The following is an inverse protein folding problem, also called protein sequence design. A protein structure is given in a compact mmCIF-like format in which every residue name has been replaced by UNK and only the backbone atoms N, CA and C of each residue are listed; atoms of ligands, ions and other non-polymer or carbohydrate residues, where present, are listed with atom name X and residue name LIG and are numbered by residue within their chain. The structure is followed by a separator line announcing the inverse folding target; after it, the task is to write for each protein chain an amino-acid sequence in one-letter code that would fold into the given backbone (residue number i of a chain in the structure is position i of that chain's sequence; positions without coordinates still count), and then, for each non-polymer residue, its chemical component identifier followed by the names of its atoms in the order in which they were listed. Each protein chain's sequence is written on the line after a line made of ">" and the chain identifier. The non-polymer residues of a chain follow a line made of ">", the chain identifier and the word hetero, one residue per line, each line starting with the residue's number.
data_IF_660540514322
#
_entry.id   IF_660540514322
#
_cell.length_a   1.000
_cell.length_b   1.000
_cell.length_c   1.000
_cell.angle_alpha   90.00
_cell.angle_beta   90.00
_cell.angle_gamma   90.00
#
_symmetry.space_group_name_H-M   'P 1'
#
loop_
_entity.id
_entity.type
_entity.pdbx_description
1 polymer ?
#
# COMPACT_ATOMS: atom_id res chain seq x y z
N UNK A 1 -11.61 3.81 -16.06
CA UNK A 1 -10.97 4.08 -14.79
C UNK A 1 -11.80 4.44 -14.09
N UNK A 2 -12.12 3.41 -12.72
CA UNK A 2 -13.62 3.78 -11.33
C UNK A 2 -12.18 4.61 -10.45
N UNK A 3 -12.53 6.03 -10.43
CA UNK A 3 -11.78 6.51 -9.80
C UNK A 3 -11.88 6.29 -8.12
N UNK A 4 -13.35 5.75 -7.88
CA UNK A 4 -13.56 5.22 -6.61
C UNK A 4 -13.56 3.81 -6.56
N UNK A 5 -12.54 3.59 -5.45
CA UNK A 5 -12.13 1.88 -5.14
C UNK A 5 -12.50 2.13 -3.71
N UNK A 6 -13.56 1.53 -2.84
CA UNK A 6 -13.58 1.58 -1.34
C UNK A 6 -12.45 0.49 -0.55
N UNK A 7 -12.07 0.28 -1.40
CA UNK A 7 -11.05 -1.38 -0.62
C UNK A 7 -9.59 -0.58 -0.69
N UNK A 8 -9.45 -0.06 -1.77
CA UNK A 8 -8.18 1.04 -1.43
C UNK A 8 -8.29 1.98 -0.93
N UNK A 9 -9.06 2.71 -1.03
CA UNK A 9 -9.55 4.17 0.54
C UNK A 9 -9.05 3.11 1.83
N UNK A 10 -9.36 2.31 2.23
CA UNK A 10 -8.99 1.54 3.25
C UNK A 10 -7.46 1.01 3.46
N UNK A 11 -7.35 0.55 2.47
CA UNK A 11 -5.59 -0.20 2.16
C UNK A 11 -4.72 1.14 2.42
N UNK A 12 -4.97 2.13 1.22
CA UNK A 12 -4.59 3.09 1.53
C UNK A 12 -4.42 3.89 2.60
N UNK A 13 -5.51 4.17 3.54
CA UNK A 13 -5.58 5.04 4.80
C UNK A 13 -4.71 4.29 6.17
N UNK A 14 -4.94 2.99 6.00
CA UNK A 14 -4.03 2.26 7.03
C UNK A 14 -2.89 2.43 6.95
N UNK A 15 -2.41 1.72 5.66
CA UNK A 15 -1.18 1.88 5.49
C UNK A 15 -0.42 2.78 5.26
N UNK A 16 -1.06 4.09 5.18
CA UNK A 16 -0.06 5.42 5.14
C UNK A 16 -0.09 6.01 6.61
N UNK A 17 -0.27 5.03 7.51
CA UNK A 17 0.01 5.56 8.26
C UNK A 17 1.34 4.34 9.44
N UNK A 18 0.87 3.03 9.23
CA UNK A 18 1.34 1.60 9.60
C UNK A 18 3.00 2.24 9.00
N UNK A 19 3.23 2.08 8.17
CA UNK A 19 4.07 1.68 7.25
C UNK A 19 5.34 3.22 7.91
N UNK A 20 4.86 4.08 7.81
CA UNK A 20 5.81 5.70 8.86
C UNK A 20 6.11 4.82 10.07
N UNK A 21 5.32 4.58 10.70
CA UNK A 21 5.31 4.13 12.46
C UNK A 21 5.93 2.73 12.38
N UNK A 22 6.54 2.07 11.36
CA UNK A 22 7.13 1.16 11.62
C UNK A 22 8.86 1.17 11.09
N UNK A 23 8.71 2.15 9.61
CA UNK A 23 10.16 2.36 9.10
C UNK A 23 10.78 3.85 9.45
N UNK A 24 9.70 4.91 9.41
CA UNK A 24 10.02 6.75 9.65
C UNK A 24 10.58 7.05 11.14
N UNK A 25 8.95 6.65 12.17
CA UNK A 25 9.26 7.23 13.40
C UNK A 25 10.60 6.20 14.29
N UNK A 26 10.99 5.12 14.14
CA UNK A 26 12.30 4.07 14.39
C UNK A 26 13.67 5.05 13.99
N UNK A 27 14.04 5.61 12.83
CA UNK A 27 14.50 6.59 12.21
C UNK A 27 14.90 7.75 12.66
N UNK A 28 13.59 8.17 13.58
CA UNK A 28 13.90 9.85 14.02
C UNK A 28 12.95 10.36 13.72
N UNK A 29 11.80 10.20 12.69
CA UNK A 29 11.15 10.73 12.10
C UNK A 29 9.87 10.85 14.03
N UNK A 30 9.56 12.34 13.97
CA UNK A 30 8.82 12.57 15.24
C UNK A 30 7.11 12.08 15.20
N UNK A 31 6.64 11.39 15.78
CA UNK A 31 5.06 10.80 15.92
C UNK A 31 4.13 11.71 15.46
N UNK A 32 4.33 12.98 16.09
CA UNK A 32 3.42 14.27 15.49
C UNK A 32 3.57 14.47 14.09
N UNK A 33 4.73 14.72 13.12
CA UNK A 33 4.98 15.02 12.06
C UNK A 33 4.59 13.79 10.90
N UNK A 34 4.49 12.36 11.91
CA UNK A 34 3.92 11.38 10.86
C UNK A 34 1.95 11.67 10.67
N UNK A 35 1.58 11.90 12.14
CA UNK A 35 0.43 12.35 12.10
C UNK A 35 -0.10 13.49 11.16
N UNK A 36 0.69 14.41 11.12
CA UNK A 36 0.37 15.90 10.58
C UNK A 36 0.42 15.43 9.20
N UNK A 37 1.55 14.56 8.53
CA UNK A 37 1.43 14.74 7.04
C UNK A 37 0.79 13.01 6.75
N UNK A 38 -0.11 12.44 7.69
CA UNK A 38 -0.77 11.36 7.13
C UNK A 38 -2.19 11.38 6.61
N UNK A 39 -2.57 12.71 6.29
CA UNK A 39 -3.82 12.88 5.42
C UNK A 39 -3.44 13.33 3.89
N UNK A 40 -2.29 13.86 3.54
CA UNK A 40 -1.48 14.16 2.36
C UNK A 40 -0.95 12.87 1.78
N UNK A 41 -0.41 12.01 2.66
CA UNK A 41 0.36 10.45 2.39
C UNK A 41 -0.58 9.51 2.44
N UNK A 42 -1.96 9.42 2.82
CA UNK A 42 -3.30 8.76 2.56
C UNK A 42 -4.13 9.16 0.91
N UNK A 43 -3.56 10.27 1.07
CA UNK A 43 -4.47 10.80 -0.37
C UNK A 43 -3.75 10.41 -1.78
N UNK A 44 -2.08 10.83 -1.58
CA UNK A 44 -1.46 10.52 -2.08
C UNK A 44 -1.15 8.75 -3.07
N UNK A 45 -1.10 8.00 -1.81
CA UNK A 45 -0.87 6.80 -1.83
C UNK A 45 -2.53 6.01 -2.55
N UNK A 46 -3.34 7.06 -2.34
CA UNK A 46 -5.03 6.14 -2.64
C UNK A 46 -4.80 6.32 -4.63
N UNK A 47 -4.55 7.95 -4.73
CA UNK A 47 -4.35 8.16 -6.25
C UNK A 47 -3.21 7.16 -7.02
N UNK A 48 -2.11 7.22 -6.10
CA UNK A 48 -1.07 6.22 -7.03
C UNK A 48 -1.19 4.59 -6.92
N UNK A 49 -2.02 4.44 -6.07
CA UNK A 49 -2.30 2.86 -6.13
C UNK A 49 -3.59 2.74 -7.23
N UNK A 50 -4.48 3.54 -7.25
CA UNK A 50 -5.65 3.29 -7.82
C UNK A 50 -5.53 3.64 -9.23
N UNK A 51 -4.81 4.95 -9.53
CA UNK A 51 -4.28 4.84 -11.38
C UNK A 51 -3.17 4.49 -11.98
N UNK A 52 -2.28 4.06 -10.76
CA UNK A 52 -1.08 3.82 -11.51
C UNK A 52 -0.34 2.35 -11.28
N UNK A 53 -0.03 1.95 -9.85
CA UNK A 53 -0.14 0.88 -9.48
C UNK A 53 -0.59 -0.58 -9.58
N UNK A 54 -1.75 -0.18 -9.23
CA UNK A 54 -2.24 -1.20 -9.38
C UNK A 54 -3.17 -1.56 -10.73
N UNK A 55 -3.52 -1.14 -12.24
CA UNK A 55 -3.21 -1.38 -12.97
C UNK A 55 -1.66 -1.69 -13.70
N UNK A 56 -0.54 -1.07 -13.22
CA UNK A 56 0.72 -2.12 -13.53
C UNK A 56 0.96 -3.11 -12.65
N UNK A 57 0.63 -3.41 -11.32
CA UNK A 57 0.83 -4.83 -10.27
C UNK A 57 -0.43 -6.14 -10.97
N UNK A 58 -1.51 -5.47 -11.90
CA UNK A 58 -2.18 -6.62 -12.74
C UNK A 58 -1.62 -7.25 -13.84
N UNK A 59 -1.26 -6.25 -14.35
CA UNK A 59 -0.24 -6.64 -15.79
C UNK A 59 1.47 -7.06 -15.07
N UNK A 60 1.76 -6.59 -14.47
CA UNK A 60 2.94 -7.86 -13.90
C UNK A 60 2.54 -9.00 -13.21
N UNK A 61 1.43 -9.22 -12.36
CA UNK A 61 1.01 -10.33 -12.17
C UNK A 61 0.29 -11.14 -12.96
N UNK A 62 -0.22 -10.75 -14.39
CA UNK A 62 -0.47 -11.55 -15.11
C UNK A 62 0.75 -12.04 -16.14
N UNK A 63 1.62 -11.25 -15.96
CA UNK A 63 3.10 -11.58 -17.03
C UNK A 63 3.58 -12.50 -16.43
N UNK A 64 4.05 -12.27 -14.72
CA UNK A 64 5.20 -12.85 -14.65
C UNK A 64 4.56 -14.02 -13.28
N UNK A 65 3.22 -14.44 -12.98
CA UNK A 65 2.72 -15.63 -12.83
C UNK A 65 0.98 -16.03 -12.73
N UNK A 66 0.74 -15.49 -14.33
CA UNK A 66 -0.58 -16.04 -14.69
C UNK A 66 -1.44 -15.78 -13.96
N UNK A 67 -1.46 -14.58 -13.20
CA UNK A 67 -2.47 -14.13 -12.46
C UNK A 67 -4.05 -13.79 -13.26
N UNK A 68 -4.45 -14.29 -12.98
CA UNK A 68 -6.27 -13.83 -13.70
C UNK A 68 -6.90 -13.17 -12.15
N UNK A 69 -8.12 -12.11 -12.27
CA UNK A 69 -8.50 -11.17 -11.29
C UNK A 69 -10.02 -12.20 -10.81
N UNK A 70 -10.18 -12.24 -9.80
CA UNK A 70 -10.78 -13.45 -9.74
C UNK A 70 -10.18 -14.70 -8.74
N UNK A 71 -9.18 -14.95 -9.52
CA UNK A 71 -8.61 -16.61 -8.98
C UNK A 71 -8.26 -16.16 -7.50
N UNK A 72 -8.81 -17.57 -6.48
CA UNK A 72 -8.42 -17.26 -5.19
C UNK A 72 -6.84 -17.56 -4.82
N UNK A 73 -6.41 -16.33 -4.36
CA UNK A 73 -5.22 -16.50 -3.91
C UNK A 73 -5.44 -16.91 -2.46
N UNK A 74 -4.54 -17.63 -1.61
CA UNK A 74 -4.24 -18.22 -0.47
C UNK A 74 -3.29 -17.23 0.38
N UNK A 75 -2.14 -17.70 0.77
CA UNK A 75 -1.31 -16.97 1.55
C UNK A 75 -0.50 -16.02 0.44
N UNK A 76 -0.93 -16.62 -0.88
CA UNK A 76 0.05 -16.13 -1.76
C UNK A 76 -0.52 -15.30 -2.89
N UNK A 77 -0.61 -13.86 -2.94
CA UNK A 77 -0.97 -13.04 -3.56
C UNK A 77 -0.42 -12.01 -4.47
N UNK A 78 -0.36 -12.07 -5.61
CA UNK A 78 0.71 -12.00 -7.15
C UNK A 78 0.66 -10.17 -7.34
N UNK A 79 -0.75 -10.14 -6.98
CA UNK A 79 -1.35 -8.55 -6.84
C UNK A 79 -0.89 -7.75 -6.08
N UNK A 80 -0.81 -8.37 -4.88
CA UNK A 80 -0.54 -7.69 -3.36
C UNK A 80 1.26 -7.32 -3.58
N UNK A 81 2.00 -8.74 -4.01
CA UNK A 81 3.68 -8.41 -3.79
C UNK A 81 4.28 -7.58 -4.54
N UNK A 82 3.39 -6.91 -6.11
CA UNK A 82 3.49 -5.97 -7.10
C UNK A 82 3.23 -4.60 -6.39
N UNK A 83 2.20 -4.40 -6.10
CA UNK A 83 1.87 -3.85 -5.37
C UNK A 83 2.58 -3.21 -4.03
N UNK A 84 2.53 -3.92 -2.89
CA UNK A 84 3.58 -3.87 -1.99
C UNK A 84 5.27 -3.14 -2.69
N UNK A 85 5.75 -3.84 -3.65
CA UNK A 85 7.21 -3.85 -4.24
C UNK A 85 7.52 -2.44 -4.18
N UNK A 86 5.95 -2.14 -5.18
CA UNK A 86 6.24 -0.63 -5.97
C UNK A 86 6.08 0.63 -4.85
N UNK A 87 4.72 0.37 -4.21
CA UNK A 87 4.62 1.34 -2.93
C UNK A 87 5.51 1.05 -1.89
N UNK A 88 6.56 0.31 -1.72
CA UNK A 88 7.27 0.51 -0.68
C UNK A 88 8.43 1.20 -1.31
N UNK A 89 8.88 1.03 -2.32
CA UNK A 89 10.02 2.31 -3.07
C UNK A 89 9.31 3.47 -3.13
N UNK A 90 8.46 3.83 -3.70
CA UNK A 90 7.74 5.19 -4.12
C UNK A 90 7.73 6.08 -3.18
N UNK A 91 6.50 5.39 -2.32
CA UNK A 91 6.02 6.35 -0.90
C UNK A 91 7.24 6.94 -0.38
N UNK A 92 8.13 5.93 0.11
CA UNK A 92 9.41 7.07 0.86
C UNK A 92 10.14 7.73 0.14
N UNK A 93 10.00 7.34 -1.29
CA UNK A 93 10.71 8.40 -2.26
C UNK A 93 10.11 9.64 -2.13
N UNK A 94 8.91 10.03 -2.16
CA UNK A 94 8.36 11.04 -2.44
C UNK A 94 8.59 11.53 -1.14
N UNK A 95 8.19 10.82 0.41
CA UNK A 95 7.78 11.74 1.39
C UNK A 95 9.07 10.99 2.53
N UNK A 96 9.72 10.43 2.56
CA UNK A 96 10.82 9.87 3.64
C UNK A 96 11.89 10.88 2.95
N UNK A 97 12.44 10.50 1.81
CA UNK A 97 13.37 11.51 1.27
C UNK A 97 13.45 12.89 1.23
N UNK A 98 12.24 13.71 0.41
CA UNK A 98 12.43 14.78 0.99
C UNK A 98 12.28 15.35 2.50
N UNK A 99 11.54 14.78 2.83
CA UNK A 99 10.51 15.58 4.26
C UNK A 99 10.89 14.90 5.64
N UNK A 100 11.31 13.37 5.27
CA UNK A 100 11.62 12.17 6.17
C UNK A 100 12.77 12.26 6.71
N UNK A 101 13.93 13.42 6.08
CA UNK A 101 15.28 13.20 5.93
C UNK A 101 16.00 11.73 5.94
N UNK A 102 15.02 11.10 4.78
CA UNK A 102 15.89 9.18 4.87
C UNK A 102 16.69 10.02 3.69
N UNK A 103 17.87 9.57 4.46
CA UNK A 103 19.06 8.50 3.09
C UNK A 103 18.80 7.80 1.90
N UNK A 104 19.03 8.06 0.73
CA UNK A 104 18.81 7.37 -0.78
C UNK A 104 18.95 5.95 -0.48
N UNK A 105 20.58 5.63 0.34
CA UNK A 105 21.55 4.56 0.75
C UNK A 105 20.43 3.97 1.20
N UNK A 106 20.16 4.42 2.39
CA UNK A 106 19.12 3.96 3.39
C UNK A 106 18.00 3.49 2.85
N UNK A 107 17.03 4.14 2.09
CA UNK A 107 16.18 3.34 1.35
C UNK A 107 16.46 2.27 0.48
N UNK A 108 17.55 2.53 -0.22
CA UNK A 108 17.76 1.36 -1.41
C UNK A 108 18.14 -0.43 -0.61
N UNK A 109 19.07 -0.15 0.91
CA UNK A 109 19.13 -0.64 1.41
C UNK A 109 17.86 -1.48 2.49
N UNK A 110 17.69 -0.86 2.76
CA UNK A 110 15.84 -1.05 3.75
C UNK A 110 14.71 -1.43 2.68
N UNK A 111 15.02 -1.15 1.38
CA UNK A 111 13.66 -1.79 0.31
C UNK A 111 13.37 -2.86 0.69
N UNK A 112 13.95 -4.07 0.24
CA UNK A 112 13.84 -5.51 0.44
C UNK A 112 12.65 -5.60 1.90
N UNK A 113 13.25 -5.13 2.73
CA UNK A 113 12.89 -5.79 3.93
C UNK A 113 11.36 -4.66 4.16
N UNK A 114 11.10 -3.63 3.87
CA UNK A 114 9.96 -2.70 3.81
C UNK A 114 8.90 -3.43 2.85
N UNK A 115 9.46 -3.97 2.09
CA UNK A 115 8.60 -3.93 0.63
C UNK A 115 8.13 -5.75 1.35
N UNK A 116 8.72 -6.56 2.07
CA UNK A 116 8.15 -8.09 2.64
C UNK A 116 6.92 -7.68 3.78
N UNK A 117 7.59 -6.61 4.56
CA UNK A 117 6.56 -6.06 5.62
C UNK A 117 5.26 -6.13 4.94
N UNK A 118 5.48 -4.92 3.99
CA UNK A 118 4.02 -4.35 3.80
C UNK A 118 3.27 -5.08 3.05
N UNK A 119 4.15 -6.50 1.95
CA UNK A 119 3.05 -7.26 1.92
C UNK A 119 2.55 -8.20 2.74
N UNK A 120 3.64 -9.08 4.07
CA UNK A 120 2.64 -9.49 4.53
C UNK A 120 1.65 -9.00 5.50
N UNK A 121 1.59 -7.46 5.79
CA UNK A 121 0.56 -6.37 6.62
C UNK A 121 -0.53 -6.53 5.35
N UNK A 122 -0.49 -6.05 4.02
CA UNK A 122 -1.40 -5.98 3.57
C UNK A 122 -2.41 -7.54 3.30
N UNK A 123 -1.40 -8.39 2.56
CA UNK A 123 -1.98 -9.69 2.65
C UNK A 123 -2.94 -10.24 3.89
N UNK A 124 -2.15 -10.54 4.91
CA UNK A 124 -3.11 -11.10 6.25
C UNK A 124 -3.97 -9.88 7.07
N UNK A 125 -3.35 -8.79 7.18
CA UNK A 125 -4.39 -8.41 7.94
C UNK A 125 -5.06 -6.76 7.38
N UNK A 126 -4.26 -5.93 6.71
CA UNK A 126 -4.93 -5.16 6.32
C UNK A 126 -5.58 -5.17 5.15
N UNK A 127 -5.89 -6.06 4.12
CA UNK A 127 -6.73 -6.43 3.41
C UNK A 127 -7.60 -6.80 3.65
N UNK A 128 -7.99 -7.62 4.23
CA UNK A 128 -9.21 -8.71 4.86
C UNK A 128 -9.60 -7.29 5.54
N UNK A 129 -8.98 -6.81 6.40
CA UNK A 129 -9.87 -5.60 6.93
C UNK A 129 -10.59 -4.50 6.16
N UNK A 130 -9.74 -3.68 5.15
CA UNK A 130 -10.17 -2.96 4.27
C UNK A 130 -11.32 -3.72 3.58
N UNK A 131 -11.87 -4.45 2.99
CA UNK A 131 -12.86 -5.58 2.87
C UNK A 131 -14.15 -5.01 3.81
N UNK A 132 -13.89 -5.61 4.70
CA UNK A 132 -14.84 -5.79 6.16
C UNK A 132 -15.72 -4.19 6.52
N UNK A 133 -14.45 -3.37 6.26
CA UNK A 133 -14.64 -1.50 6.53
C UNK A 133 -15.37 -1.41 5.31
N UNK A 134 -15.10 -1.50 3.59
CA UNK A 134 -15.40 -1.37 2.88
C UNK A 134 -17.07 -1.97 2.76
N UNK A 135 -17.46 -3.25 2.87
CA UNK A 135 -18.32 -3.58 3.33
C UNK A 135 -19.62 -2.85 3.97
N UNK A 136 -19.22 -2.55 5.18
CA UNK A 136 -19.47 -2.18 6.64
C UNK A 136 -20.13 -0.41 6.39
N UNK A 137 -19.13 0.53 6.16
CA UNK A 137 -19.18 1.54 5.74
C UNK A 137 -19.78 2.58 4.22
N UNK A 138 -19.59 1.62 3.36
CA UNK A 138 -19.67 2.29 1.68
C UNK A 138 -20.73 1.27 0.98
N UNK A 139 -21.55 -0.01 2.07
CA UNK A 139 -22.15 -1.50 1.27
C UNK A 139 -21.12 -1.96 0.25
N UNK A 140 -19.87 -2.01 -0.10
CA UNK A 140 -19.29 -2.46 -0.84
C UNK A 140 -19.84 -3.87 -0.81
N UNK A 141 -20.33 -4.40 -2.04
CA UNK A 141 -20.34 -5.71 -1.89
C UNK A 141 -19.42 -6.21 -3.13
N UNK A 142 -18.11 -6.99 -2.93
CA UNK A 142 -17.67 -7.81 -4.07
C UNK A 142 -18.26 -8.67 -4.83
N UNK A 143 -19.20 -9.28 -3.93
CA UNK A 143 -19.84 -10.27 -5.64
C UNK A 143 -20.80 -9.56 -6.73
N UNK A 144 -21.05 -8.25 -6.10
CA UNK A 144 -22.27 -7.68 -6.88
C UNK A 144 -22.01 -6.53 -8.29
N UNK A 145 -20.76 -6.20 -8.33
CA UNK A 145 -20.08 -5.26 -9.27
C UNK A 145 -19.00 -6.28 -9.49
#
# INVERSE_FOLDING_TARGET
>A
MKLWNPIAFFISLIMSIIMPLIFATPMGMPVEICFLMWPVRWVVAYFLVNLIVHPLGLKLAGKVFGFKLGMKTGLWNPLAFFISLIMSFIMPLIFGVPIGQLPVDVLLYMWPVRWVVAYFIVSQAVNPLAFKLAGKVFGFNPMKN
#
